data_IF_081407560778
#
_entry.id   IF_081407560778
#
_cell.length_a   1.000
_cell.length_b   1.000
_cell.length_c   1.000
_cell.angle_alpha   90.00
_cell.angle_beta   90.00
_cell.angle_gamma   90.00
#
_symmetry.space_group_name_H-M   'P 1'
#
loop_
_entity.id
_entity.type
_entity.pdbx_description
1 polymer ?
#
# COMPACT_ATOMS: atom_id res chain seq x y z
N UNK A 1 23.53 -6.01 27.77
CA UNK A 1 23.93 -5.41 26.78
C UNK A 1 22.87 -5.43 25.80
N UNK A 2 21.98 -7.11 25.44
CA UNK A 2 21.19 -7.43 24.89
C UNK A 2 20.40 -6.00 24.14
N UNK A 3 20.00 -5.19 24.97
CA UNK A 3 18.77 -4.09 24.80
C UNK A 3 19.51 -2.72 23.75
N UNK A 4 20.93 -2.35 23.97
CA UNK A 4 21.48 -1.78 22.95
C UNK A 4 21.67 -2.27 21.89
N UNK A 5 21.68 -3.47 21.19
CA UNK A 5 21.78 -4.29 20.08
C UNK A 5 20.95 -3.95 19.14
N UNK A 6 19.58 -4.11 20.24
CA UNK A 6 18.47 -3.90 19.38
C UNK A 6 18.12 -2.39 19.05
N UNK A 7 18.25 -1.45 19.67
CA UNK A 7 18.33 -0.33 19.38
C UNK A 7 18.99 0.39 18.32
N UNK A 8 20.93 -0.22 18.40
CA UNK A 8 21.07 -0.13 17.09
C UNK A 8 20.87 -1.05 16.20
N UNK A 9 20.74 -1.91 16.09
CA UNK A 9 19.76 -2.11 14.64
C UNK A 9 18.99 -1.74 14.46
N UNK A 10 17.49 -1.77 14.86
CA UNK A 10 16.32 -0.60 14.58
C UNK A 10 16.83 0.37 14.05
N UNK A 11 17.76 1.44 15.06
CA UNK A 11 18.50 2.45 14.02
C UNK A 11 18.94 2.34 12.20
N UNK A 12 19.77 1.57 12.28
CA UNK A 12 20.25 0.89 11.07
C UNK A 12 19.47 0.67 9.90
N UNK A 13 18.22 -0.42 10.06
CA UNK A 13 17.44 -0.73 9.67
C UNK A 13 16.73 0.65 8.98
N UNK A 14 15.95 1.54 9.98
CA UNK A 14 15.43 2.47 9.56
C UNK A 14 16.06 3.46 8.91
N UNK A 15 17.06 3.43 9.02
CA UNK A 15 17.96 4.54 7.94
C UNK A 15 18.13 3.81 6.39
N UNK A 16 18.80 2.40 7.02
CA UNK A 16 18.60 1.50 5.27
C UNK A 16 17.47 2.08 4.71
N UNK A 17 16.33 1.44 5.49
CA UNK A 17 14.79 1.91 4.54
C UNK A 17 14.45 3.87 3.96
N UNK A 18 15.07 4.84 4.97
CA UNK A 18 15.28 5.90 4.45
C UNK A 18 16.13 5.62 3.19
N UNK A 19 17.18 5.58 2.99
CA UNK A 19 17.92 5.65 2.11
C UNK A 19 17.43 4.71 0.81
N UNK A 20 16.82 3.54 0.97
CA UNK A 20 16.23 3.64 -0.26
C UNK A 20 14.89 3.60 -0.92
N UNK A 21 14.18 4.83 -0.05
CA UNK A 21 13.11 5.39 -0.20
C UNK A 21 14.34 6.51 -0.60
N UNK A 22 14.58 7.64 -0.59
CA UNK A 22 15.44 8.46 -1.05
C UNK A 22 15.85 7.63 -2.33
N UNK A 23 16.53 7.00 -2.70
CA UNK A 23 17.45 6.56 -3.90
C UNK A 23 15.99 6.00 -4.86
N UNK A 24 14.96 5.65 -4.77
CA UNK A 24 14.08 5.20 -5.26
C UNK A 24 13.03 6.32 -5.74
N UNK A 25 12.89 7.25 -4.98
CA UNK A 25 12.60 8.73 -5.13
C UNK A 25 12.97 9.39 -6.44
N UNK A 26 14.49 9.07 -6.15
CA UNK A 26 15.27 10.18 -6.93
C UNK A 26 15.82 9.38 -8.49
N UNK A 27 14.90 7.92 -8.60
CA UNK A 27 15.45 7.42 -9.86
C UNK A 27 13.80 6.33 -10.38
N UNK A 28 14.02 6.10 -11.72
CA UNK A 28 13.05 5.59 -12.30
C UNK A 28 12.10 4.26 -11.45
N UNK A 29 13.16 4.02 -10.57
CA UNK A 29 12.48 2.79 -10.02
C UNK A 29 11.60 2.86 -8.93
N UNK A 30 11.35 4.08 -8.37
CA UNK A 30 9.91 4.40 -7.66
C UNK A 30 8.43 5.06 -8.16
N UNK A 31 8.51 4.83 -9.73
CA UNK A 31 7.80 5.11 -10.24
C UNK A 31 7.53 4.57 -11.86
N UNK A 32 7.03 3.42 -12.20
CA UNK A 32 7.63 2.41 -13.42
C UNK A 32 6.22 2.81 -14.58
N UNK A 33 6.94 3.32 -15.37
CA UNK A 33 6.02 4.00 -16.53
C UNK A 33 5.12 2.75 -17.47
N UNK A 34 3.74 2.58 -16.37
CA UNK A 34 2.69 1.80 -17.40
C UNK A 34 2.68 2.52 -18.41
N UNK A 35 1.78 1.95 -20.00
CA UNK A 35 1.14 2.64 -21.06
C UNK A 35 0.64 3.73 -20.86
N UNK A 36 -0.45 3.82 -19.88
CA UNK A 36 -1.15 4.71 -19.41
C UNK A 36 -0.92 5.26 -18.50
N UNK A 37 -0.55 5.27 -17.55
CA UNK A 37 0.10 5.86 -15.55
C UNK A 37 1.43 5.01 -15.63
N UNK A 38 2.08 6.11 -14.37
CA UNK A 38 2.78 5.41 -13.57
C UNK A 38 2.42 4.84 -12.15
N UNK A 39 2.62 3.49 -12.31
CA UNK A 39 2.40 2.77 -11.19
C UNK A 39 3.80 3.05 -10.17
N UNK A 40 3.25 3.38 -8.63
CA UNK A 40 4.31 3.92 -7.85
C UNK A 40 4.74 3.28 -7.00
N UNK A 41 5.76 2.47 -7.05
CA UNK A 41 6.39 1.63 -6.36
C UNK A 41 6.63 1.61 -4.53
N UNK A 42 7.13 3.28 -4.43
CA UNK A 42 7.64 3.45 -3.05
C UNK A 42 7.26 3.28 -2.04
N UNK A 43 5.77 3.08 -1.97
CA UNK A 43 5.02 2.71 -0.96
C UNK A 43 5.79 1.18 -0.24
N UNK A 44 6.25 -0.19 -1.42
CA UNK A 44 6.78 -0.97 -0.67
C UNK A 44 7.77 -1.36 0.27
N UNK A 45 8.91 -0.46 0.37
CA UNK A 45 10.02 0.00 0.98
C UNK A 45 8.90 0.19 2.54
N UNK A 46 8.25 1.39 2.31
CA UNK A 46 7.54 1.76 3.24
C UNK A 46 6.97 0.74 4.29
N UNK A 47 5.97 -0.04 3.64
CA UNK A 47 5.13 -1.29 3.96
C UNK A 47 5.67 -1.97 5.10
N UNK A 48 7.35 -2.47 3.95
CA UNK A 48 7.78 -3.67 4.43
C UNK A 48 8.70 -3.06 5.93
N UNK A 49 9.22 -1.73 5.72
CA UNK A 49 9.76 -1.20 7.25
C UNK A 49 8.63 -1.27 8.08
N UNK A 50 7.02 -0.98 8.08
CA UNK A 50 6.36 -0.71 8.96
C UNK A 50 6.14 -2.46 9.77
N UNK A 51 6.25 -3.17 8.78
CA UNK A 51 5.77 -4.42 9.44
C UNK A 51 7.22 -5.03 10.17
N UNK A 52 8.47 -4.57 10.18
CA UNK A 52 9.55 -4.75 10.73
C UNK A 52 9.71 -4.15 12.40
N UNK A 53 9.81 -2.53 11.59
CA UNK A 53 9.93 -1.54 12.31
C UNK A 53 8.65 -0.91 13.81
N UNK A 54 7.86 -1.65 13.21
CA UNK A 54 6.33 -1.32 14.00
C UNK A 54 5.59 0.33 13.36
N UNK A 55 4.86 0.76 13.34
CA UNK A 55 3.85 1.42 12.94
C UNK A 55 4.37 3.07 13.16
N UNK A 56 4.76 3.15 14.46
CA UNK A 56 5.66 4.48 14.88
C UNK A 56 6.81 4.72 13.43
N UNK A 57 7.60 3.52 13.25
CA UNK A 57 8.83 4.06 12.37
C UNK A 57 8.20 3.86 10.92
N UNK A 58 7.31 3.00 11.03
CA UNK A 58 6.48 2.94 9.44
C UNK A 58 6.01 4.44 9.01
N UNK A 59 5.06 4.86 10.13
CA UNK A 59 4.89 6.51 10.02
C UNK A 59 5.52 7.47 9.49
N UNK A 60 6.91 7.07 9.99
CA UNK A 60 8.08 7.74 9.92
C UNK A 60 8.97 7.96 8.27
N UNK A 61 8.81 6.54 8.25
CA UNK A 61 9.59 6.19 7.08
C UNK A 61 8.21 6.75 5.52
N UNK A 62 6.84 6.81 5.62
CA UNK A 62 5.78 7.09 5.11
C UNK A 62 5.66 9.20 5.04
N UNK A 63 6.59 9.42 6.23
CA UNK A 63 6.86 10.86 6.09
C UNK A 63 8.05 11.22 5.03
N UNK A 64 8.97 10.22 5.74
CA UNK A 64 9.64 10.77 4.35
C UNK A 64 9.53 10.44 2.82
N UNK A 65 8.81 9.20 2.51
CA UNK A 65 8.02 9.27 0.99
C UNK A 65 7.41 10.56 0.60
N UNK A 66 6.17 10.99 1.69
CA UNK A 66 5.62 12.28 1.48
C UNK A 66 6.86 13.10 1.18
N UNK A 67 7.50 13.57 2.22
CA UNK A 67 8.05 15.11 1.56
C UNK A 67 9.06 14.62 0.34
N UNK A 68 9.67 13.15 0.15
CA UNK A 68 10.26 13.27 -1.33
C UNK A 68 9.29 13.80 -2.17
N UNK A 69 8.17 13.04 -2.31
CA UNK A 69 6.84 13.29 -3.22
C UNK A 69 6.48 14.56 -3.31
N UNK A 70 6.62 15.26 -2.21
CA UNK A 70 6.43 17.05 -2.36
C UNK A 70 7.50 17.50 -2.94
N UNK A 71 9.02 17.53 -2.14
CA UNK A 71 10.01 17.61 -3.17
C UNK A 71 9.99 17.61 -4.41
N UNK A 72 9.72 16.38 -4.83
CA UNK A 72 9.92 16.10 -6.22
C UNK A 72 8.72 16.54 -7.14
N UNK A 73 7.49 16.81 -6.97
CA UNK A 73 6.34 17.61 -7.60
C UNK A 73 6.50 18.53 -7.35
N UNK A 74 7.47 19.32 -6.40
CA UNK A 74 7.67 20.62 -6.22
C UNK A 74 8.88 21.43 -7.84
N UNK A 75 9.76 20.48 -7.67
CA UNK A 75 10.68 21.02 -8.45
C UNK A 75 10.87 20.42 -9.83
N UNK A 76 9.92 19.21 -10.26
CA UNK A 76 9.17 18.57 -11.03
C UNK A 76 9.00 19.57 -12.09
N UNK A 77 9.19 19.01 -13.60
CA UNK A 77 8.08 19.18 -14.51
C UNK A 77 6.55 20.29 -14.13
N UNK A 78 6.14 21.20 -14.80
CA UNK A 78 4.89 21.63 -14.25
C UNK A 78 4.12 20.55 -15.10
N UNK A 79 3.30 19.69 -14.44
CA UNK A 79 2.23 19.43 -15.24
C UNK A 79 0.94 20.22 -14.45
N UNK A 80 -0.40 20.14 -15.76
CA UNK A 80 -1.43 20.77 -15.49
C UNK A 80 -2.27 20.60 -14.02
N UNK A 81 -1.83 18.99 -12.99
CA UNK A 81 -2.45 19.03 -12.24
C UNK A 81 -1.41 18.74 -11.09
N UNK A 82 -0.11 19.79 -11.20
CA UNK A 82 1.42 19.67 -10.34
C UNK A 82 0.75 20.56 -9.28
N UNK A 83 0.06 20.78 -8.86
CA UNK A 83 -0.58 21.97 -7.77
C UNK A 83 -1.70 20.77 -6.44
N UNK A 84 -1.51 19.24 -6.79
CA UNK A 84 -2.64 18.19 -5.92
C UNK A 84 -1.01 18.17 -4.96
N UNK A 85 0.03 17.80 -5.27
CA UNK A 85 0.92 17.31 -4.80
C UNK A 85 2.36 18.96 -4.11
N UNK A 86 2.28 19.69 -5.26
CA UNK A 86 3.24 20.58 -4.84
C UNK A 86 2.34 22.01 -4.24
N UNK A 87 2.77 22.32 -2.86
CA UNK A 87 2.19 23.56 -2.53
C UNK A 87 3.08 24.79 -3.16
N UNK A 88 3.79 25.14 -3.70
CA UNK A 88 4.29 26.10 -4.40
C UNK A 88 2.89 26.43 -5.94
N UNK A 89 2.92 25.47 -6.43
CA UNK A 89 2.41 24.81 -8.07
C UNK A 89 0.68 25.37 -7.29
N UNK A 90 0.53 24.93 -6.20
CA UNK A 90 -1.46 25.18 -5.62
C UNK A 90 -1.14 26.42 -5.88
N UNK A 91 -0.40 27.45 -4.97
CA UNK A 91 -0.49 28.89 -4.45
C UNK A 91 -0.32 29.43 -6.57
N UNK A 92 0.74 29.05 -7.18
CA UNK A 92 0.89 29.24 -8.58
C UNK A 92 -0.34 29.39 -9.63
N UNK A 93 -0.77 27.97 -9.43
CA UNK A 93 -1.85 27.66 -10.29
C UNK A 93 -3.15 27.71 -10.03
N UNK A 94 -3.32 28.11 -8.97
CA UNK A 94 -4.65 28.39 -8.58
C UNK A 94 -5.22 29.67 -7.83
N UNK A 95 -6.37 30.57 -8.33
CA UNK A 95 -6.94 31.47 -7.83
C UNK A 95 -7.04 31.49 -6.31
N UNK A 96 -6.45 32.69 -5.92
CA UNK A 96 -6.85 33.18 -4.25
C UNK A 96 -6.44 35.00 -4.12
N UNK A 97 -7.70 35.52 -3.51
CA UNK A 97 -7.59 36.75 -3.04
C UNK A 97 -7.02 36.96 -2.06
N UNK A 98 -7.17 35.77 -0.61
CA UNK A 98 -6.65 36.70 0.15
C UNK A 98 -5.02 35.28 0.97
N UNK A 99 -4.54 36.18 1.37
CA UNK A 99 -3.54 35.12 2.07
C UNK A 99 -3.78 34.06 3.28
N UNK A 100 -4.80 33.82 3.36
CA UNK A 100 -5.81 32.69 4.27
C UNK A 100 -6.37 31.56 3.55
N UNK A 101 -6.45 32.13 1.67
CA UNK A 101 -6.95 31.06 0.85
C UNK A 101 -5.68 30.35 0.18
N UNK A 102 -4.38 31.50 0.58
CA UNK A 102 -3.36 30.58 -0.01
C UNK A 102 -2.62 29.91 0.84
N UNK A 103 -2.71 30.22 2.11
CA UNK A 103 -2.64 29.31 3.27
C UNK A 103 -3.03 27.68 2.83
N UNK A 104 -4.57 27.81 2.55
CA UNK A 104 -5.22 26.90 2.52
C UNK A 104 -4.99 25.73 1.62
N UNK A 105 -4.70 26.38 0.17
CA UNK A 105 -3.84 25.56 -0.71
C UNK A 105 -2.82 25.09 -0.43
N UNK A 106 -1.97 25.53 0.69
CA UNK A 106 -0.47 25.16 0.77
C UNK A 106 -0.85 23.72 1.76
N UNK A 107 -1.85 24.07 2.43
CA UNK A 107 -2.61 22.67 3.45
C UNK A 107 -2.87 21.76 2.76
N UNK A 108 -3.83 21.89 1.98
CA UNK A 108 -4.40 20.84 1.26
C UNK A 108 -3.51 20.19 0.18
N UNK A 109 -2.37 20.58 -0.56
CA UNK A 109 -1.38 19.87 -1.42
C UNK A 109 -0.38 18.86 -0.05
N UNK A 110 0.18 19.65 0.77
CA UNK A 110 0.57 19.31 1.63
C UNK A 110 0.24 17.88 2.28
N UNK A 111 -1.24 18.07 2.70
CA UNK A 111 -1.93 17.32 3.07
C UNK A 111 -1.93 16.01 2.54
N UNK A 112 -2.29 16.26 1.12
CA UNK A 112 -2.33 15.20 0.12
C UNK A 112 -1.00 14.69 -0.12
N UNK A 113 -0.23 15.11 0.04
CA UNK A 113 1.20 14.78 -0.07
C UNK A 113 1.73 13.80 1.40
N UNK A 114 1.38 14.33 2.09
CA UNK A 114 1.98 13.62 3.66
C UNK A 114 1.16 12.90 3.77
N UNK A 115 -0.27 13.10 4.31
CA UNK A 115 -1.11 12.15 5.11
C UNK A 115 -1.55 10.65 4.23
N UNK A 116 -1.60 10.65 3.50
CA UNK A 116 -1.89 9.09 3.16
C UNK A 116 -0.42 8.18 3.36
N UNK A 117 0.66 8.72 2.73
CA UNK A 117 2.24 8.33 2.56
C UNK A 117 2.20 7.92 3.71
N UNK A 118 2.05 8.77 5.16
CA UNK A 118 2.23 7.92 7.10
C UNK A 118 1.39 6.98 7.13
N UNK A 119 0.30 6.91 6.52
CA UNK A 119 -1.02 6.28 6.89
C UNK A 119 -0.67 4.75 6.15
N UNK A 120 -0.30 5.01 5.20
CA UNK A 120 0.76 3.64 4.44
C UNK A 120 1.72 2.88 5.22
N UNK A 121 2.47 4.21 6.22
CA UNK A 121 3.47 3.28 6.55
C UNK A 121 2.93 2.74 8.26
N UNK A 122 1.62 2.97 8.62
CA UNK A 122 0.75 2.78 9.33
C UNK A 122 -0.04 1.57 9.48
N UNK A 123 -1.28 1.44 8.29
CA UNK A 123 -2.52 1.11 8.29
C UNK A 123 -1.83 -0.43 8.04
N UNK A 124 -0.93 -0.73 7.23
CA UNK A 124 -0.47 -2.11 6.61
C UNK A 124 0.01 -3.17 7.86
N UNK A 125 0.71 -2.63 8.77
CA UNK A 125 0.91 -3.03 10.49
C UNK A 125 -0.43 -3.32 10.89
N UNK A 126 -1.05 -2.95 10.99
CA UNK A 126 -2.12 -3.22 11.74
C UNK A 126 -3.24 -4.06 11.30
N UNK A 127 -3.27 -3.86 9.87
CA UNK A 127 -3.87 -5.13 9.36
C UNK A 127 -3.17 -6.50 9.36
N UNK A 128 -1.74 -6.83 9.45
CA UNK A 128 -0.79 -7.94 9.61
C UNK A 128 -0.89 -8.55 10.73
N UNK A 129 -0.77 -7.70 11.90
CA UNK A 129 -1.37 -8.05 12.97
C UNK A 129 -2.87 -8.34 13.15
N UNK A 130 -3.52 -7.82 12.72
CA UNK A 130 -4.76 -8.51 12.84
C UNK A 130 -4.89 -9.43 12.29
N UNK A 131 -4.46 -9.77 10.90
CA UNK A 131 -4.30 -11.10 10.55
C UNK A 131 -3.87 -11.93 11.00
N UNK A 132 -2.69 -11.73 11.27
CA UNK A 132 -1.85 -13.02 12.67
C UNK A 132 -2.16 -13.58 13.69
N UNK A 133 -3.47 -12.58 14.17
CA UNK A 133 -4.45 -13.00 15.30
C UNK A 133 -5.52 -13.24 14.86
N UNK A 134 -5.90 -13.58 13.65
CA UNK A 134 -6.96 -14.38 13.28
C UNK A 134 -6.51 -15.58 12.89
N UNK A 135 -5.21 -15.37 11.96
CA UNK A 135 -4.65 -17.15 11.99
C UNK A 135 -3.92 -17.53 12.91
N UNK A 136 -3.87 -17.04 13.99
CA UNK A 136 -3.37 -17.55 15.28
C UNK A 136 -4.54 -18.34 15.94
N UNK A 137 -5.50 -18.50 15.93
CA UNK A 137 -7.02 -18.84 16.50
C UNK A 137 -6.98 -20.28 16.05
N UNK A 138 -8.10 -20.81 17.40
CA UNK A 138 -8.65 -21.88 16.94
C UNK A 138 -9.21 -22.78 15.54
N UNK A 139 -9.91 -21.33 14.67
CA UNK A 139 -10.82 -21.02 13.67
C UNK A 139 -9.74 -20.76 12.24
N UNK A 140 -8.31 -20.81 12.56
CA UNK A 140 -7.99 -20.38 11.43
C UNK A 140 -7.48 -20.62 10.61
N UNK A 141 -8.58 -21.69 10.18
CA UNK A 141 -8.64 -22.12 8.51
C UNK A 141 -10.08 -21.93 7.83
N UNK A 142 -11.09 -21.47 9.07
CA UNK A 142 -11.74 -20.72 8.62
C UNK A 142 -11.98 -19.22 8.44
N UNK A 143 -10.79 -18.63 9.46
CA UNK A 143 -10.85 -17.22 8.97
C UNK A 143 -9.59 -17.05 8.02
N UNK A 144 -8.80 -17.56 8.12
CA UNK A 144 -7.65 -17.58 6.43
C UNK A 144 -8.32 -17.89 5.59
N UNK A 145 -9.64 -19.15 5.35
CA UNK A 145 -9.86 -19.13 3.86
C UNK A 145 -11.03 -18.18 3.65
N UNK A 146 -11.48 -17.57 4.44
CA UNK A 146 -12.38 -16.67 4.53
C UNK A 146 -11.83 -15.05 3.89
N UNK A 147 -10.62 -14.59 5.05
CA UNK A 147 -9.77 -13.49 4.19
C UNK A 147 -8.89 -13.80 3.46
N UNK A 148 -8.51 -15.06 2.53
CA UNK A 148 -7.99 -15.31 1.55
C UNK A 148 -9.36 -15.19 0.35
N UNK A 149 -10.37 -15.54 0.25
CA UNK A 149 -11.32 -15.38 -0.58
C UNK A 149 -11.96 -14.29 -0.92
N UNK A 150 -11.92 -13.41 0.37
CA UNK A 150 -12.05 -11.41 -0.30
C UNK A 150 -11.31 -11.27 -0.94
N UNK A 151 -9.81 -11.46 -0.65
CA UNK A 151 -8.69 -10.57 -1.29
C UNK A 151 -8.82 -11.35 -2.48
N UNK A 152 -9.03 -12.72 -2.87
CA UNK A 152 -9.08 -13.42 -4.46
C UNK A 152 -10.15 -12.40 -5.20
N UNK A 153 -11.47 -12.09 -4.50
CA UNK A 153 -12.52 -11.99 -5.18
C UNK A 153 -12.22 -10.21 -5.64
N UNK A 154 -11.63 -9.12 -4.59
CA UNK A 154 -10.94 -8.50 -5.00
C UNK A 154 -10.12 -7.70 -6.05
N UNK A 155 -9.00 -8.88 -6.17
CA UNK A 155 -7.97 -9.28 -7.07
C UNK A 155 -8.56 -9.93 -8.45
N UNK A 156 -9.50 -10.62 -8.41
CA UNK A 156 -10.44 -11.10 -9.80
C UNK A 156 -11.17 -10.05 -10.47
N UNK A 157 -12.22 -9.37 -9.46
CA UNK A 157 -12.49 -8.04 -9.85
C UNK A 157 -11.75 -6.45 -10.26
N UNK A 158 -10.76 -6.82 -9.55
CA UNK A 158 -10.07 -5.62 -10.04
C UNK A 158 -8.87 -5.87 -11.34
N UNK A 159 -8.78 -7.24 -11.90
CA UNK A 159 -8.36 -7.21 -13.07
C UNK A 159 -9.43 -7.23 -14.32
N UNK A 160 -10.45 -7.78 -13.68
CA UNK A 160 -11.95 -7.51 -14.69
C UNK A 160 -11.91 -5.70 -15.06
N UNK A 161 -12.26 -5.16 -13.95
CA UNK A 161 -12.14 -3.63 -14.46
C UNK A 161 -11.04 -3.08 -14.99
N UNK A 162 -10.01 -3.62 -14.58
CA UNK A 162 -8.40 -3.10 -15.63
C UNK A 162 -8.55 -3.11 -17.10
N UNK A 163 -9.45 -4.62 -17.11
CA UNK A 163 -9.32 -4.81 -19.09
C UNK A 163 -10.53 -4.01 -19.27
N UNK A 164 -11.79 -4.02 -18.52
CA UNK A 164 -12.80 -3.28 -19.28
C UNK A 164 -12.60 -1.72 -19.46
N UNK A 165 -11.85 -1.33 -18.25
CA UNK A 165 -11.31 0.16 -18.85
C UNK A 165 -10.11 0.21 -19.94
N UNK A 166 -9.61 -0.52 -20.17
CA UNK A 166 -8.66 -0.68 -21.36
C UNK A 166 -9.25 -0.94 -22.36
N UNK A 167 -10.79 -1.59 -22.49
CA UNK A 167 -11.33 -1.62 -23.77
C UNK A 167 -12.59 -0.81 -23.85
N UNK A 168 -12.73 0.15 -22.67
CA UNK A 168 -13.57 1.32 -23.02
C UNK A 168 -12.85 2.58 -23.37
N UNK A 169 -11.45 2.65 -23.72
CA UNK A 169 -10.39 3.69 -24.26
C UNK A 169 -10.53 2.63 -24.96
N UNK A 170 -10.49 1.84 -26.20
CA UNK A 170 -10.36 1.09 -27.42
C UNK A 170 -8.48 0.76 -27.53
N UNK A 171 -7.80 0.53 -26.32
CA UNK A 171 -6.72 0.07 -25.95
C UNK A 171 -6.39 -1.12 -26.70
N UNK A 172 -7.34 -1.99 -26.12
CA UNK A 172 -7.56 -3.14 -26.16
C UNK A 172 -8.90 -3.91 -27.50
N UNK A 173 -8.86 -4.60 -28.36
CA UNK A 173 -9.91 -4.95 -29.14
C UNK A 173 -10.35 -6.32 -28.91
N UNK A 174 -10.37 -6.52 -27.32
CA UNK A 174 -11.59 -7.56 -26.84
C UNK A 174 -12.94 -7.13 -26.34
N UNK A 175 -13.57 -8.50 -26.23
CA UNK A 175 -14.79 -8.18 -25.29
C UNK A 175 -15.22 -7.97 -24.35
N UNK A 176 -16.03 -7.66 -23.61
CA UNK A 176 -15.70 -7.38 -22.28
C UNK A 176 -16.10 -9.00 -21.33
N UNK A 177 -16.95 -9.79 -22.45
CA UNK A 177 -16.83 -11.37 -21.70
C UNK A 177 -15.76 -11.82 -21.93
N UNK A 178 -14.41 -11.39 -22.42
CA UNK A 178 -13.26 -12.09 -22.33
C UNK A 178 -12.31 -10.94 -20.93
N UNK A 179 -12.64 -10.20 -21.05
CA UNK A 179 -12.03 -8.95 -19.95
C UNK A 179 -12.58 -10.10 -18.38
N UNK A 180 -14.09 -10.31 -18.52
CA UNK A 180 -14.81 -10.95 -17.02
C UNK A 180 -13.86 -12.35 -17.14
N UNK A 181 -14.12 -13.55 -18.18
CA UNK A 181 -12.96 -14.78 -18.30
C UNK A 181 -11.87 -14.51 -17.69
N UNK A 182 -11.27 -13.73 -17.68
CA UNK A 182 -9.94 -13.49 -17.22
C UNK A 182 -9.51 -12.78 -15.84
N UNK A 183 -10.67 -12.25 -15.80
CA UNK A 183 -10.87 -11.67 -14.19
C UNK A 183 -11.20 -12.89 -13.43
N UNK A 184 -12.27 -13.74 -13.69
CA UNK A 184 -12.50 -14.94 -12.62
C UNK A 184 -11.40 -16.09 -12.84
N UNK A 185 -10.55 -16.06 -14.01
CA UNK A 185 -9.41 -17.32 -13.76
C UNK A 185 -8.53 -16.56 -13.12
N UNK A 186 -8.10 -15.24 -13.22
CA UNK A 186 -7.32 -14.39 -11.71
C UNK A 186 -7.67 -14.64 -10.23
N UNK A 187 -9.02 -14.51 -10.49
CA UNK A 187 -9.63 -14.60 -9.55
C UNK A 187 -9.22 -15.92 -8.01
N UNK A 188 -10.01 -17.30 -8.67
CA UNK A 188 -9.36 -18.70 -8.89
C UNK A 188 -8.17 -18.92 -8.75
N UNK A 189 -7.56 -18.29 -9.59
CA UNK A 189 -5.53 -18.86 -9.81
C UNK A 189 -5.19 -18.27 -8.42
N UNK A 190 -5.57 -17.02 -7.58
CA UNK A 190 -5.28 -15.79 -6.39
C UNK A 190 -5.77 -16.81 -5.40
N UNK A 191 -6.86 -17.33 -5.10
CA UNK A 191 -7.54 -17.72 -4.14
C UNK A 191 -6.73 -19.60 -4.12
N UNK A 192 -6.50 -20.01 -5.38
CA UNK A 192 -5.81 -21.42 -4.76
C UNK A 192 -4.23 -21.21 -4.69
N UNK A 193 -3.33 -20.04 -5.14
CA UNK A 193 -2.43 -19.84 -4.89
C UNK A 193 -1.84 -19.28 -3.71
N UNK A 194 -2.74 -18.47 -3.00
CA UNK A 194 -2.51 -18.08 -1.89
C UNK A 194 -3.24 -18.81 -0.82
N UNK A 195 -4.14 -20.00 -0.48
CA UNK A 195 -4.30 -21.06 -0.37
C UNK A 195 -3.29 -22.35 0.03
N UNK A 196 -2.66 -22.48 -1.25
CA UNK A 196 -1.95 -23.52 -1.11
C UNK A 196 -0.57 -22.58 -0.16
N UNK A 197 -0.58 -21.66 -0.26
CA UNK A 197 0.79 -20.64 0.55
C UNK A 197 0.54 -20.75 1.90
N UNK A 198 -0.72 -20.49 2.21
CA UNK A 198 -1.25 -20.88 3.71
C UNK A 198 -0.99 -21.96 4.01
N UNK A 199 -1.99 -23.34 3.40
CA UNK A 199 -1.84 -24.37 4.07
C UNK A 199 -0.44 -24.98 4.35
N UNK A 200 0.34 -24.65 3.51
CA UNK A 200 1.09 -25.79 3.38
C UNK A 200 2.91 -25.03 2.94
N UNK A 201 2.93 -23.47 3.31
CA UNK A 201 3.77 -23.47 3.02
C UNK A 201 4.42 -22.68 4.30
N UNK A 202 3.46 -21.47 4.59
CA UNK A 202 3.90 -20.29 6.31
C UNK A 202 2.22 -19.54 6.46
N UNK A 203 1.59 -19.80 7.55
CA UNK A 203 0.67 -19.06 7.58
C UNK A 203 0.34 -17.38 7.62
N UNK A 204 1.66 -16.95 8.02
CA UNK A 204 2.20 -15.55 7.77
C UNK A 204 2.24 -15.14 6.21
N UNK A 205 2.73 -15.74 5.08
CA UNK A 205 2.23 -15.59 3.93
C UNK A 205 0.99 -14.51 4.07
N UNK A 206 -0.78 -15.02 4.11
CA UNK A 206 -1.66 -14.51 4.28
C UNK A 206 -1.37 -13.14 5.00
N UNK A 207 -0.71 -12.52 6.00
CA UNK A 207 -0.58 -11.75 6.50
C UNK A 207 0.61 -10.64 5.12
N UNK A 208 1.37 -11.08 5.18
CA UNK A 208 2.36 -10.45 4.05
C UNK A 208 1.27 -9.91 3.29
N UNK A 209 0.88 -10.85 2.26
CA UNK A 209 0.15 -10.66 1.27
C UNK A 209 -1.17 -9.57 1.47
N UNK A 210 -1.78 -9.63 2.37
CA UNK A 210 -2.65 -8.26 2.85
C UNK A 210 -2.57 -7.71 3.44
N UNK A 211 -0.98 -7.05 3.75
CA UNK A 211 -0.46 -6.13 4.48
C UNK A 211 0.12 -4.78 2.51
N UNK A 212 0.69 -5.91 2.23
CA UNK A 212 0.86 -5.37 0.77
C UNK A 212 -0.11 -4.69 -0.10
N UNK A 213 -1.25 -5.44 -0.08
CA UNK A 213 -2.57 -4.71 -0.75
C UNK A 213 -3.04 -3.95 0.12
N UNK A 214 -3.05 -3.90 1.71
CA UNK A 214 -3.58 -2.87 2.11
C UNK A 214 -3.07 -1.36 2.06
N UNK A 215 -1.39 -1.72 1.93
CA UNK A 215 -0.85 -0.45 2.02
C UNK A 215 -0.92 0.23 0.54
N UNK A 216 -1.05 -0.28 -0.73
CA UNK A 216 -1.16 0.38 -2.13
C UNK A 216 -2.62 0.73 -1.63
N UNK A 217 -3.66 0.06 -1.08
CA UNK A 217 -4.80 0.74 -1.16
C UNK A 217 -5.23 1.64 -0.60
N UNK A 218 -4.00 1.74 0.63
CA UNK A 218 -4.45 3.25 1.80
C UNK A 218 -4.21 4.47 0.69
N UNK A 219 -2.59 3.75 0.02
CA UNK A 219 -2.08 4.88 -1.10
C UNK A 219 -3.66 5.69 -1.91
N UNK A 220 -4.12 4.99 -2.52
CA UNK A 220 -4.50 5.10 -3.63
C UNK A 220 -5.75 5.51 -3.54
N UNK A 221 -6.84 5.29 -2.35
CA UNK A 221 -8.11 5.59 -2.08
C UNK A 221 -8.10 7.14 -1.52
N UNK A 222 -6.99 7.73 -0.23
CA UNK A 222 -6.80 8.34 0.30
C UNK A 222 -5.91 9.39 -0.70
N UNK A 223 -5.55 9.08 -1.30
CA UNK A 223 -4.97 10.05 -2.20
C UNK A 223 -6.36 11.15 -3.40
N UNK A 224 -7.13 9.52 -4.06
CA UNK A 224 -7.78 10.01 -4.71
C UNK A 224 -8.92 10.78 -4.31
N UNK A 225 -9.34 10.12 -3.30
CA UNK A 225 -10.27 10.62 -2.16
C UNK A 225 -10.08 12.20 -1.80
N UNK A 226 -9.01 12.39 -1.44
CA UNK A 226 -8.58 13.40 -0.78
C UNK A 226 -8.66 14.38 -2.05
N UNK A 227 -8.01 14.22 -3.22
CA UNK A 227 -8.56 15.12 -4.66
C UNK A 227 -9.87 15.38 -4.94
N UNK A 228 -10.31 14.74 -4.48
CA UNK A 228 -11.69 14.57 -4.98
C UNK A 228 -12.68 15.90 -3.88
N UNK A 229 -12.45 15.76 -2.58
CA UNK A 229 -13.03 16.52 -1.87
C UNK A 229 -11.95 17.72 -1.75
N UNK A 230 -10.89 18.21 -1.75
CA UNK A 230 -10.21 19.44 -1.90
C UNK A 230 -10.22 20.13 -3.29
N UNK A 231 -10.35 19.27 -4.13
CA UNK A 231 -9.77 20.02 -5.46
C UNK A 231 -10.97 19.14 -6.61
N UNK A 232 -11.58 19.10 -6.48
CA UNK A 232 -12.83 18.42 -7.53
C UNK A 232 -12.57 19.39 -8.69
N UNK A 233 -13.17 20.57 -8.60
CA UNK A 233 -13.50 21.51 -9.94
C UNK A 233 -12.07 22.00 -10.27
N UNK A 234 -11.10 22.44 -9.76
CA UNK A 234 -9.59 23.03 -10.57
C UNK A 234 -8.77 21.29 -10.90
N UNK A 235 -9.03 19.80 -10.49
CA UNK A 235 -8.47 19.17 -10.91
C UNK A 235 -9.75 18.47 -12.29
N UNK A 236 -10.83 18.59 -12.51
CA UNK A 236 -11.41 17.67 -13.51
C UNK A 236 -11.01 19.47 -14.72
N UNK A 237 -10.71 19.90 -14.28
CA UNK A 237 -10.60 21.21 -15.46
C UNK A 237 -8.88 20.91 -15.84
N UNK A 238 -8.26 20.69 -14.84
CA UNK A 238 -6.86 20.48 -15.41
C UNK A 238 -6.59 19.02 -16.49
N UNK A 239 -7.71 17.93 -15.90
CA UNK A 239 -7.96 16.68 -16.55
C UNK A 239 -8.61 16.42 -17.47
N UNK A 240 -9.54 17.61 -17.87
CA UNK A 240 -10.20 17.90 -19.15
C UNK A 240 -11.78 17.04 -19.10
N UNK A 241 -12.21 16.80 -18.10
CA UNK A 241 -13.28 16.23 -17.59
C UNK A 241 -14.46 16.58 -17.26
N UNK A 242 -15.75 16.95 -17.45
CA UNK A 242 -16.96 17.51 -16.17
C UNK A 242 -16.75 16.59 -14.81
N UNK A 243 -16.65 18.11 -13.82
CA UNK A 243 -16.50 17.85 -12.54
C UNK A 243 -17.66 16.84 -12.52
N UNK A 244 -19.05 16.84 -12.41
CA UNK A 244 -19.92 15.57 -12.18
C UNK A 244 -19.57 14.41 -12.80
N UNK A 245 -18.78 14.14 -13.59
CA UNK A 245 -18.20 13.09 -14.13
C UNK A 245 -16.76 12.68 -13.43
N UNK A 246 -15.84 13.41 -12.65
CA UNK A 246 -14.86 13.51 -12.31
C UNK A 246 -14.55 11.98 -11.22
N UNK A 247 -15.83 11.73 -10.55
CA UNK A 247 -15.68 10.58 -9.32
C UNK A 247 -15.72 8.90 -10.27
N UNK A 248 -16.36 8.98 -11.40
CA UNK A 248 -16.34 7.82 -12.24
C UNK A 248 -14.53 7.79 -12.80
N UNK A 249 -14.22 9.17 -13.35
CA UNK A 249 -12.44 8.91 -13.74
C UNK A 249 -11.69 8.33 -12.79
N UNK A 250 -12.40 9.61 -11.28
CA UNK A 250 -11.51 8.69 -10.54
C UNK A 250 -11.67 7.12 -9.57
N UNK A 251 -12.98 6.70 -10.14
CA UNK A 251 -13.10 4.89 -10.02
C UNK A 251 -12.32 4.03 -10.94
N UNK A 252 -12.23 5.10 -11.96
CA UNK A 252 -10.91 4.14 -13.30
C UNK A 252 -9.74 4.17 -13.04
N UNK A 253 -9.58 5.47 -12.23
CA UNK A 253 -7.57 5.42 -11.50
C UNK A 253 -7.54 4.21 -11.03
N UNK A 254 -8.62 4.29 -9.63
CA UNK A 254 -8.35 2.94 -8.78
C UNK A 254 -8.49 1.77 -9.14
N UNK A 255 -9.51 1.68 -9.93
CA UNK A 255 -9.50 -0.12 -10.81
C UNK A 255 -8.27 0.17 -11.68
N UNK A 256 -7.89 0.84 -12.23
CA UNK A 256 -6.80 0.54 -13.18
C UNK A 256 -4.91 0.57 -12.09
N UNK A 257 -4.98 1.52 -11.83
CA UNK A 257 -3.90 1.77 -10.73
C UNK A 257 -3.53 0.93 -9.79
N UNK A 258 -4.90 1.05 -8.63
CA UNK A 258 -4.56 0.52 -7.20
C UNK A 258 -4.74 -1.00 -7.56
N UNK A 259 -5.52 -1.57 -8.86
CA UNK A 259 -5.03 -3.34 -8.66
C UNK A 259 -3.60 -3.93 -9.15
N UNK A 260 -3.06 -2.67 -10.27
CA UNK A 260 -1.55 -2.96 -10.11
C UNK A 260 -0.82 -3.10 -8.99
N UNK A 261 -1.12 -1.79 -8.73
CA UNK A 261 -0.40 -1.65 -7.08
C UNK A 261 -0.67 -2.51 -6.28
N UNK A 262 -1.50 -2.79 -6.00
CA UNK A 262 -1.58 -4.08 -4.90
C UNK A 262 -1.35 -5.35 -5.75
N UNK A 263 -1.41 -5.65 -6.62
CA UNK A 263 -0.84 -6.66 -6.94
C UNK A 263 0.70 -6.74 -6.56
N UNK A 264 1.32 -6.05 -7.33
CA UNK A 264 2.79 -5.84 -7.27
C UNK A 264 3.33 -5.81 -5.43
N UNK A 265 2.63 -4.65 -5.00
CA UNK A 265 2.51 -4.42 -3.07
C UNK A 265 2.27 -5.72 -2.32
N UNK A 266 1.33 -6.91 -3.06
CA UNK A 266 1.58 -7.94 -2.41
C UNK A 266 2.76 -9.22 -2.66
N UNK A 267 3.20 -9.15 -3.72
CA UNK A 267 3.79 -9.92 -4.67
C UNK A 267 5.20 -9.53 -3.77
N UNK A 268 5.44 -8.33 -3.49
CA UNK A 268 7.03 -8.00 -3.29
C UNK A 268 6.97 -8.07 -1.96
N UNK A 269 5.88 -7.51 -1.34
CA UNK A 269 6.17 -7.68 0.85
C UNK A 269 5.68 -8.79 1.11
N UNK A 270 5.26 -9.76 0.09
CA UNK A 270 5.29 -11.53 1.01
C UNK A 270 6.90 -12.21 0.37
N UNK A 271 7.47 -12.33 -1.09
CA UNK A 271 8.30 -12.57 -1.09
C UNK A 271 9.74 -11.76 -0.35
N UNK A 272 9.83 -10.92 -0.01
CA UNK A 272 10.55 -9.78 1.02
C UNK A 272 10.26 -9.81 2.45
N UNK A 273 9.25 -10.24 2.55
CA UNK A 273 8.62 -10.42 4.27
C UNK A 273 8.69 -11.43 4.67
N UNK A 274 8.82 -12.98 3.81
CA UNK A 274 9.19 -13.79 4.26
C UNK A 274 10.36 -13.83 4.45
N UNK A 275 11.48 -13.85 3.48
CA UNK A 275 12.88 -13.78 3.40
C UNK A 275 13.31 -12.65 4.87
N UNK A 276 13.08 -12.08 5.36
CA UNK A 276 13.64 -10.97 6.35
C UNK A 276 13.04 -11.55 7.42
N UNK A 277 12.13 -12.23 7.38
CA UNK A 277 11.06 -12.95 8.68
C UNK A 277 12.10 -14.29 9.50
N UNK A 278 12.37 -14.99 8.40
CA UNK A 278 13.90 -15.88 8.68
C UNK A 278 15.18 -15.48 8.83
N UNK A 279 15.71 -14.17 8.91
CA UNK A 279 16.59 -13.71 8.64
C UNK A 279 16.77 -12.83 10.31
N UNK A 280 16.04 -12.42 10.79
CA UNK A 280 15.73 -11.12 11.81
C UNK A 280 16.33 -11.83 13.09
N UNK A 281 17.18 -11.23 13.33
CA UNK A 281 17.76 -11.51 14.98
C UNK A 281 16.49 -11.98 15.74
N UNK A 282 17.19 -13.00 16.43
CA UNK A 282 16.11 -13.28 17.82
C UNK A 282 15.55 -12.08 19.22
N UNK A 283 14.68 -11.97 19.11
CA UNK A 283 14.16 -10.80 20.38
C UNK A 283 14.17 -9.51 19.46
N UNK A 284 14.18 -9.30 18.63
CA UNK A 284 14.07 -8.19 17.68
C UNK A 284 12.43 -8.16 17.00
N UNK A 285 11.46 -7.95 17.90
CA UNK A 285 10.39 -7.93 17.68
C UNK A 285 9.73 -6.02 17.49
N UNK A 286 9.20 -5.48 16.16
CA UNK A 286 8.53 -4.49 16.32
C UNK A 286 7.18 -4.70 17.41
N UNK A 287 7.05 -3.49 18.53
CA UNK A 287 5.96 -3.93 19.67
C UNK A 287 6.24 -4.74 20.70
N UNK A 288 6.59 -4.08 21.70
CA UNK A 288 6.52 -5.35 23.17
C UNK A 288 5.36 -5.33 23.71
N UNK A 289 4.24 -5.88 22.88
CA UNK A 289 3.04 -5.69 23.70
C UNK A 289 1.88 -7.03 23.13
N UNK A 290 2.61 -7.94 22.03
CA UNK A 290 1.72 -8.94 21.87
C UNK A 290 2.87 -10.62 22.52
N UNK A 291 3.14 -10.69 23.43
CA UNK A 291 2.83 -12.14 24.18
C UNK A 291 1.74 -12.82 23.92
N UNK A 292 1.56 -13.09 22.63
CA UNK A 292 0.93 -14.12 22.44
C UNK A 292 1.69 -15.37 23.29
N UNK A 293 1.05 -15.64 24.40
CA UNK A 293 0.81 -17.21 24.94
C UNK A 293 1.06 -18.22 23.61
N UNK A 294 2.49 -18.62 22.86
CA UNK A 294 2.21 -19.69 22.16
C UNK A 294 1.90 -20.63 23.34
N UNK A 295 1.12 -21.22 23.78
CA UNK A 295 0.91 -22.48 24.22
C UNK A 295 1.97 -23.59 23.62
N UNK A 296 2.81 -23.70 24.00
CA UNK A 296 3.97 -24.73 24.08
C UNK A 296 3.26 -26.10 24.58
N UNK A 297 3.01 -26.83 23.23
CA UNK A 297 2.97 -28.57 22.67
C UNK A 297 3.85 -28.87 24.48
N UNK A 298 4.89 -28.13 25.18
CA UNK A 298 5.98 -28.51 26.24
C UNK A 298 5.11 -28.95 27.52
N UNK A 299 3.82 -28.26 27.49
CA UNK A 299 3.09 -28.07 29.17
C UNK A 299 2.65 -29.48 28.97
N UNK A 300 2.14 -30.32 27.84
CA UNK A 300 1.68 -31.46 27.68
C UNK A 300 2.18 -32.77 28.27
N UNK A 301 3.31 -32.48 27.67
CA UNK A 301 4.25 -34.31 27.95
C UNK A 301 4.94 -33.62 29.29
N UNK A 302 5.22 -32.80 30.25
CA UNK A 302 5.56 -33.01 31.38
C UNK A 302 4.26 -33.02 32.49
N UNK A 303 3.14 -33.14 32.32
CA UNK A 303 2.09 -33.59 32.79
C UNK A 303 1.70 -34.81 32.57
N UNK A 304 2.28 -36.09 31.40
CA UNK A 304 2.17 -37.01 31.50
C UNK A 304 2.85 -37.85 31.84
N UNK A 305 4.66 -37.55 32.41
CA UNK A 305 5.68 -38.17 33.37
C UNK A 305 5.42 -38.14 34.45
N UNK A 306 4.37 -37.96 35.04
CA UNK A 306 3.93 -38.30 36.82
C UNK A 306 2.94 -39.03 37.10
#
# INVERSE_FOLDING_TARGET
MQSNNSKTYELVLTALFVAIIVVMASTPLGFIPLVVINATTLHIPVIIGSLFLGPKKGGFLGGVFGLTSLIKSSLGAASLSAFVFSPVAAVSMLPHDTVGAAVLLVLKSTFIAVVPRILIGVVPYFVYVGIKKAIGSDKKLVYGSVINAVISFILGFGVFAFFNRMIAQEVLGMSVTVARVIGIIVGIAAFAGIEYLFMNKDAKALGFITAGIAGAMTNTLLVMGSIYVFYKYPYAEAVGVDPDALMAMIGGVISFNGVIEAIVGAVIVYLVGIVLDKIKPAGVYAGKDVKIKLVSSESKESQMAQ
#
